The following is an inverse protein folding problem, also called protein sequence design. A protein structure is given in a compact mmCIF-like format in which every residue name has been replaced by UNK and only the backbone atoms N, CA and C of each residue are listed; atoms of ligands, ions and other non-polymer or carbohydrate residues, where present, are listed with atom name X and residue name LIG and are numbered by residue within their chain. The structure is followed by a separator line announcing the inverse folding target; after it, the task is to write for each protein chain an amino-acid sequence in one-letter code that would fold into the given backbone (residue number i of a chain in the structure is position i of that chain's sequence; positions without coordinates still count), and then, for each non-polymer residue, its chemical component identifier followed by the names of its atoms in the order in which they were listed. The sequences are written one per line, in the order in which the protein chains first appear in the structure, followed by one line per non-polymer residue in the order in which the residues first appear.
data_IF_409981908196
#
_entry.id   IF_409981908196
#
_cell.length_a   1.000
_cell.length_b   1.000
_cell.length_c   1.000
_cell.angle_alpha   90.00
_cell.angle_beta   90.00
_cell.angle_gamma   90.00
#
_symmetry.space_group_name_H-M   'P 1'
#
loop_
_entity.id
_entity.type
_entity.pdbx_description
1 polymer ?
#
# COMPACT_ATOMS: atom_id res chain seq x y z
N UNK A 1 -8.51 -13.44 0.86
CA UNK A 1 -7.37 -13.24 1.37
C UNK A 1 -7.35 -11.65 1.73
N UNK A 2 -7.35 -10.78 3.00
CA UNK A 2 -7.38 -9.40 3.41
C UNK A 2 -5.94 -8.97 2.82
N UNK A 3 -6.09 -7.89 2.03
CA UNK A 3 -4.41 -6.75 2.41
C UNK A 3 -4.91 -5.91 2.93
N UNK A 4 -3.78 -5.14 2.70
CA UNK A 4 -3.98 -3.36 3.63
C UNK A 4 -3.41 -2.50 2.45
N UNK A 5 -3.52 -1.89 2.09
CA UNK A 5 -3.09 -0.61 1.14
C UNK A 5 -2.63 0.70 2.13
N UNK A 6 -2.14 1.64 1.21
CA UNK A 6 -1.93 2.89 1.70
C UNK A 6 -2.30 3.87 0.84
N UNK A 7 -2.95 5.21 1.34
CA UNK A 7 -3.50 6.00 0.02
C UNK A 7 -3.13 7.33 0.58
N UNK A 8 -2.45 8.09 -0.02
CA UNK A 8 -2.48 9.06 0.15
C UNK A 8 -3.02 10.70 -0.88
N UNK A 9 -4.18 11.12 -0.25
CA UNK A 9 -4.85 11.81 -1.55
C UNK A 9 -6.00 11.19 -2.14
N UNK A 10 -5.63 11.16 -3.81
CA UNK A 10 -6.29 9.79 -4.85
C UNK A 10 -5.28 9.43 -5.18
N UNK A 11 -3.79 9.03 -4.31
CA UNK A 11 -2.81 7.92 -5.33
C UNK A 11 -2.57 7.14 -4.85
N UNK A 12 -2.09 5.84 -5.02
CA UNK A 12 -1.65 4.80 -3.84
C UNK A 12 -0.33 4.68 -3.77
N UNK A 13 0.46 4.00 -2.19
CA UNK A 13 1.65 4.48 -2.14
C UNK A 13 2.19 2.86 -2.56
N UNK A 14 3.02 3.18 -3.69
CA UNK A 14 4.21 2.45 -3.96
C UNK A 14 5.61 2.22 -2.99
N UNK A 15 6.07 1.17 -1.88
CA UNK A 15 6.92 1.60 -1.33
C UNK A 15 8.18 1.48 -2.15
N UNK A 16 9.37 1.44 -2.46
CA UNK A 16 10.15 0.89 -3.25
C UNK A 16 11.65 1.19 -2.52
N UNK A 17 12.28 -0.26 -2.14
CA UNK A 17 13.15 -0.46 -0.95
C UNK A 17 14.90 -0.24 -1.96
N UNK A 18 15.91 0.16 -1.11
CA UNK A 18 16.97 0.18 -1.76
C UNK A 18 17.07 1.61 -1.33
N UNK A 19 18.81 1.37 -1.51
CA UNK A 19 19.81 2.57 -1.21
C UNK A 19 19.27 3.49 -2.35
N UNK A 20 18.82 4.79 -1.57
CA UNK A 20 18.47 6.05 -2.10
C UNK A 20 17.15 6.20 -2.87
N UNK A 21 16.45 4.92 -2.14
CA UNK A 21 15.28 4.84 -2.74
C UNK A 21 14.33 5.22 -1.73
N UNK A 22 13.01 6.05 -2.26
CA UNK A 22 12.08 6.69 -1.44
C UNK A 22 10.77 5.55 -1.67
N UNK A 23 9.62 6.61 -0.74
CA UNK A 23 8.18 6.13 -1.12
C UNK A 23 7.82 6.86 -2.42
N UNK A 24 7.14 5.90 -2.92
CA UNK A 24 6.91 6.26 -4.78
C UNK A 24 4.95 6.22 -4.94
N UNK A 25 4.71 6.86 -5.72
CA UNK A 25 2.87 6.92 -6.02
C UNK A 25 2.50 6.33 -7.06
N UNK A 26 1.49 5.73 -7.35
CA UNK A 26 0.74 5.01 -8.21
C UNK A 26 -0.52 5.53 -8.67
N UNK A 27 -1.23 5.63 -9.72
CA UNK A 27 -2.50 5.47 -9.65
C UNK A 27 -3.15 4.36 -9.89
N UNK A 28 -2.43 3.34 -10.60
CA UNK A 28 -2.87 2.07 -10.70
C UNK A 28 -2.81 0.88 -9.36
N UNK A 29 -4.14 0.83 -8.57
CA UNK A 29 -4.18 -0.09 -7.97
C UNK A 29 -3.32 -1.04 -7.90
N UNK A 30 -3.34 -1.90 -9.22
CA UNK A 30 -2.57 -2.97 -9.28
C UNK A 30 -0.90 -2.81 -8.53
N UNK A 31 -0.70 -1.81 -8.71
CA UNK A 31 0.88 -1.48 -8.89
C UNK A 31 1.32 -0.66 -7.26
N UNK A 32 0.15 -0.72 -6.63
CA UNK A 32 0.24 -0.44 -5.04
C UNK A 32 1.02 -1.63 -3.98
N UNK A 33 1.49 -1.49 -3.59
CA UNK A 33 1.56 -2.20 -2.38
C UNK A 33 0.99 -2.18 -1.13
N UNK A 34 1.41 -3.61 -0.77
CA UNK A 34 -0.08 -4.24 0.03
C UNK A 34 0.85 -4.72 1.17
N UNK A 35 0.30 -4.57 2.97
CA UNK A 35 0.71 -5.39 4.00
C UNK A 35 -0.44 -6.23 3.99
N UNK A 36 0.01 -7.23 4.93
CA UNK A 36 -0.63 -8.43 5.29
C UNK A 36 -1.48 -8.46 6.72
N UNK A 37 -0.54 -7.17 7.34
CA UNK A 37 -1.36 -6.86 8.89
C UNK A 37 -1.83 -5.31 8.34
N UNK A 38 -3.05 -4.56 9.30
CA UNK A 38 -3.48 -3.71 9.49
C UNK A 38 -2.33 -3.15 10.19
N UNK A 39 -1.73 -3.45 11.23
CA UNK A 39 -0.54 -2.71 11.64
C UNK A 39 0.38 -2.15 11.14
N UNK A 40 1.40 -3.00 10.31
CA UNK A 40 1.83 -3.03 9.14
C UNK A 40 1.45 -2.01 8.35
N UNK A 41 0.50 -1.94 8.21
CA UNK A 41 -0.22 -0.91 6.81
C UNK A 41 -0.06 0.67 7.57
N UNK A 42 -0.77 0.27 8.98
CA UNK A 42 -0.69 1.80 10.06
C UNK A 42 1.10 2.35 9.93
N UNK A 43 1.89 1.32 10.03
CA UNK A 43 2.95 2.16 10.00
C UNK A 43 3.32 2.68 8.98
N UNK A 44 3.52 1.81 8.35
CA UNK A 44 3.75 2.37 6.73
C UNK A 44 3.22 3.84 6.74
N UNK A 45 2.01 3.90 6.82
CA UNK A 45 0.85 4.92 6.60
C UNK A 45 1.39 5.86 7.13
N UNK A 46 2.41 5.85 8.19
CA UNK A 46 2.88 7.08 9.24
C UNK A 46 3.97 7.90 8.69
N UNK A 47 4.86 6.40 8.59
CA UNK A 47 6.23 6.70 8.02
C UNK A 47 5.89 7.43 6.28
N UNK A 48 4.96 7.27 5.36
CA UNK A 48 4.63 8.03 4.39
C UNK A 48 3.89 9.10 5.10
N UNK A 49 3.00 9.85 5.82
CA UNK A 49 2.55 10.88 5.98
C UNK A 49 3.59 11.92 6.56
N UNK A 50 4.65 11.64 7.28
CA UNK A 50 5.63 12.18 7.70
C UNK A 50 6.43 12.61 6.33
N UNK A 51 6.93 11.68 5.47
CA UNK A 51 7.79 11.90 4.03
C UNK A 51 7.04 13.36 3.73
N UNK A 52 5.68 12.39 3.54
CA UNK A 52 4.90 13.17 2.43
C UNK A 52 4.50 14.77 3.25
N UNK A 53 4.21 15.34 4.31
CA UNK A 53 3.64 16.02 4.90
C UNK A 53 1.71 16.20 4.85
N UNK A 54 1.58 14.79 4.62
CA UNK A 54 0.05 14.80 3.72
C UNK A 54 -0.40 13.49 5.11
N UNK A 55 -1.95 13.83 4.75
CA UNK A 55 -2.53 12.85 5.61
C UNK A 55 -2.45 11.59 4.43
N UNK A 56 -2.05 10.36 5.29
CA UNK A 56 -2.35 9.06 4.44
C UNK A 56 -3.66 8.09 4.92
N UNK A 57 -4.18 7.27 4.57
CA UNK A 57 -4.98 6.56 5.18
C UNK A 57 -4.72 5.19 4.52
N UNK A 58 -5.30 4.30 5.50
CA UNK A 58 -4.92 2.70 5.56
C UNK A 58 -6.39 2.16 4.91
N UNK A 59 -6.67 1.37 3.88
CA UNK A 59 -7.41 0.72 3.15
C UNK A 59 -7.46 0.12 3.41
N UNK A 60 -8.50 -1.16 3.10
CA UNK A 60 -8.23 -2.56 3.41
C UNK A 60 -9.23 -3.25 2.25
N UNK A 61 -8.28 -4.56 1.42
CA UNK A 61 -8.41 -4.67 0.02
C UNK A 61 -8.97 -6.15 0.10
N UNK A 62 -10.16 -7.10 0.12
CA UNK A 62 -9.90 -7.93 0.03
C UNK A 62 -10.25 -8.64 -1.64
N UNK A 63 -9.50 -9.21 -1.18
CA UNK A 63 -9.11 -10.36 -2.80
C UNK A 63 -9.65 -11.96 -2.47
N UNK A 64 -10.50 -12.02 -3.16
CA UNK A 64 -10.83 -13.34 -3.79
C UNK A 64 -9.78 -14.58 -4.02
N UNK A 65 -9.76 -15.43 -3.21
CA UNK A 65 -8.93 -16.74 -2.97
C UNK A 65 -9.43 -17.50 -4.30
N UNK A 66 -8.29 -17.50 -5.31
CA UNK A 66 -9.01 -18.41 -6.35
C UNK A 66 -7.35 -19.41 -6.54
N UNK A 67 -7.68 -20.53 -6.80
CA UNK A 67 -6.74 -21.60 -7.27
C UNK A 67 -6.12 -20.81 -8.51
N UNK A 68 -4.58 -20.86 -8.34
CA UNK A 68 -4.08 -20.59 -9.78
C UNK A 68 -4.15 -21.51 -11.06
N UNK A 69 -4.53 -22.63 -10.56
CA UNK A 69 -5.14 -23.27 -12.04
C UNK A 69 -6.51 -23.29 -12.16
N UNK A 70 -7.01 -22.40 -11.58
CA UNK A 70 -8.51 -22.66 -12.02
C UNK A 70 -8.75 -21.80 -13.41
N UNK A 71 -7.98 -21.32 -13.81
CA UNK A 71 -7.86 -21.18 -15.16
C UNK A 71 -7.91 -22.13 -16.47
#
# INVERSE_FOLDING_TARGET
MTRYVVMVEDRWVTVVYGPGKGIGFTRSKEDASSWVTYERAVAAARVVAECTNSHAAVHCVEEPVYPRSWK
#
